data_IF_550928892298
#
_entry.id   IF_550928892298
#
_cell.length_a   1.000
_cell.length_b   1.000
_cell.length_c   1.000
_cell.angle_alpha   90.00
_cell.angle_beta   90.00
_cell.angle_gamma   90.00
#
_symmetry.space_group_name_H-M   'P 1'
#
loop_
_entity.id
_entity.type
_entity.pdbx_description
1 polymer ?
#
# COMPACT_ATOMS: atom_id res chain seq x y z
N UNK A 1 -16.74 15.84 -5.15
CA UNK A 1 -15.89 15.16 -6.10
C UNK A 1 -14.71 15.25 -5.13
N UNK A 2 -13.79 13.79 -5.10
CA UNK A 2 -12.66 14.02 -4.13
C UNK A 2 -11.27 14.01 -5.69
N UNK A 3 -9.87 13.94 -5.11
CA UNK A 3 -8.64 14.15 -5.93
C UNK A 3 -8.16 15.47 -5.68
N UNK A 4 -8.54 15.99 -4.97
CA UNK A 4 -7.57 17.66 -4.99
C UNK A 4 -8.16 18.13 -3.82
N UNK A 5 -6.97 19.04 -2.89
CA UNK A 5 -7.26 19.60 -1.46
C UNK A 5 -7.75 20.53 -1.58
N UNK A 6 -8.60 20.99 -1.79
CA UNK A 6 -9.72 22.07 -1.93
C UNK A 6 -11.01 22.32 -0.69
N UNK A 7 -11.45 23.37 -0.20
CA UNK A 7 -12.39 23.68 0.53
C UNK A 7 -13.69 23.19 -0.47
N UNK A 8 -14.78 22.63 0.74
CA UNK A 8 -15.84 22.27 0.26
C UNK A 8 -15.73 20.60 -0.67
N UNK A 9 -14.88 20.07 -0.36
CA UNK A 9 -14.16 18.69 -1.18
C UNK A 9 -14.13 17.65 -0.15
N UNK A 10 -14.29 16.08 -0.05
CA UNK A 10 -14.00 15.29 0.73
C UNK A 10 -12.99 15.57 0.99
N UNK A 11 -12.58 15.21 2.18
CA UNK A 11 -11.53 15.22 2.86
C UNK A 11 -10.77 13.82 2.67
N UNK A 12 -10.14 13.10 1.60
CA UNK A 12 -9.63 12.14 1.29
C UNK A 12 -7.99 12.61 1.32
N UNK A 13 -7.31 12.14 2.76
CA UNK A 13 -6.09 12.92 2.64
C UNK A 13 -5.48 12.16 2.71
N UNK A 14 -3.91 12.40 2.40
CA UNK A 14 -2.67 11.30 3.03
C UNK A 14 -1.64 12.15 3.54
N UNK A 15 -0.80 12.48 4.72
CA UNK A 15 -0.02 13.11 5.05
C UNK A 15 0.86 11.87 4.99
N UNK A 16 2.27 12.31 4.29
CA UNK A 16 3.57 11.55 4.12
C UNK A 16 4.59 12.37 5.50
N UNK A 17 5.39 11.59 6.54
CA UNK A 17 6.21 11.76 6.64
C UNK A 17 7.85 11.83 5.94
N UNK A 18 8.32 12.56 5.60
CA UNK A 18 9.21 13.10 4.94
C UNK A 18 10.60 13.65 5.90
N UNK A 19 10.45 12.88 7.07
CA UNK A 19 11.99 13.01 7.70
C UNK A 19 12.62 12.01 7.72
N UNK A 20 12.34 10.73 7.65
CA UNK A 20 13.05 9.32 7.40
C UNK A 20 14.57 9.22 6.84
N UNK A 21 14.70 8.36 6.90
CA UNK A 21 16.32 8.05 5.90
C UNK A 21 15.96 7.66 4.28
N UNK A 22 14.43 7.45 4.17
CA UNK A 22 14.48 7.18 2.96
C UNK A 22 14.33 8.60 2.07
N UNK A 23 14.42 9.64 2.93
CA UNK A 23 13.93 11.20 2.35
C UNK A 23 15.05 12.15 2.63
N UNK A 24 16.08 11.52 3.01
CA UNK A 24 17.31 12.31 3.27
C UNK A 24 17.84 12.76 2.40
N UNK A 25 17.97 14.67 2.73
CA UNK A 25 18.12 15.40 1.50
C UNK A 25 17.44 15.88 0.30
N UNK A 26 15.74 15.36 0.71
CA UNK A 26 15.27 15.78 -0.01
C UNK A 26 14.80 17.41 -0.74
N UNK A 27 14.87 18.22 -1.73
CA UNK A 27 14.54 19.09 -2.27
C UNK A 27 12.97 19.74 -1.57
N UNK A 28 13.62 20.65 -0.47
CA UNK A 28 12.09 20.99 -0.51
C UNK A 28 11.49 22.11 -1.03
N UNK A 29 11.88 22.83 -2.00
CA UNK A 29 11.43 23.24 -3.28
C UNK A 29 10.40 22.34 -4.61
N UNK A 30 10.59 21.39 -4.51
CA UNK A 30 10.26 20.17 -5.09
C UNK A 30 9.93 18.86 -4.31
N UNK A 31 8.57 19.33 -3.38
CA UNK A 31 8.74 17.81 -2.97
C UNK A 31 8.13 16.44 -3.57
N UNK A 32 7.41 17.36 -5.10
CA UNK A 32 6.69 15.78 -6.22
C UNK A 32 7.94 14.99 -6.25
N UNK A 33 8.66 15.67 -6.69
CA UNK A 33 9.87 14.63 -7.32
C UNK A 33 10.54 13.57 -6.17
N UNK A 34 10.44 14.21 -4.74
CA UNK A 34 11.23 13.23 -3.91
C UNK A 34 9.88 12.45 -3.61
N UNK A 35 8.19 12.63 -3.58
CA UNK A 35 7.46 11.64 -3.22
C UNK A 35 7.17 10.31 -4.48
N UNK A 36 7.38 10.80 -6.03
CA UNK A 36 7.29 9.93 -6.95
C UNK A 36 8.67 9.24 -7.47
N UNK A 37 9.84 9.87 -6.61
CA UNK A 37 11.18 9.12 -6.63
C UNK A 37 11.67 8.17 -5.76
N UNK A 38 11.16 8.48 -4.43
CA UNK A 38 11.88 8.21 -3.40
C UNK A 38 11.35 7.76 -2.13
N UNK A 39 9.56 7.92 -2.10
CA UNK A 39 8.78 7.68 -1.59
C UNK A 39 7.94 6.59 -1.58
N UNK A 40 7.53 5.68 -0.46
CA UNK A 40 7.05 4.14 0.03
C UNK A 40 6.18 4.17 0.75
N UNK A 41 4.92 3.03 1.03
CA UNK A 41 4.16 2.83 1.61
C UNK A 41 4.48 3.35 3.01
N UNK A 42 5.42 3.06 3.81
CA UNK A 42 6.17 3.07 5.23
C UNK A 42 6.50 4.60 5.30
N UNK A 43 6.23 5.41 4.51
CA UNK A 43 6.25 7.19 4.65
C UNK A 43 5.37 7.42 4.89
N UNK A 44 3.71 6.81 4.77
CA UNK A 44 2.64 7.20 5.29
C UNK A 44 2.20 7.44 6.45
N UNK A 45 2.18 8.28 6.94
CA UNK A 45 1.64 8.70 8.36
C UNK A 45 0.79 8.56 8.76
N UNK A 46 -0.21 9.48 8.36
CA UNK A 46 -1.54 9.48 8.66
C UNK A 46 -2.31 9.43 7.34
N UNK A 47 -3.63 9.03 7.42
CA UNK A 47 -4.59 8.63 6.13
C UNK A 47 -6.28 9.07 6.97
N UNK A 48 -6.73 9.83 6.09
CA UNK A 48 -8.07 10.24 6.36
C UNK A 48 -8.79 10.20 5.31
N UNK A 49 -10.18 9.31 5.71
CA UNK A 49 -11.27 9.17 4.84
C UNK A 49 -12.45 9.23 5.12
N UNK A 50 -12.83 10.30 3.95
CA UNK A 50 -14.28 11.43 4.46
C UNK A 50 -13.97 12.25 5.34
N UNK A 51 -12.61 13.07 6.00
CA UNK A 51 -12.31 13.08 7.48
C UNK A 51 -12.25 12.15 8.45
N UNK A 52 -12.40 11.17 8.29
CA UNK A 52 -12.05 10.18 9.13
C UNK A 52 -10.71 9.60 9.44
N UNK A 53 -9.69 9.65 10.48
CA UNK A 53 -8.63 8.86 10.47
C UNK A 53 -8.88 7.78 10.43
N UNK A 54 -8.05 7.19 9.38
CA UNK A 54 -8.29 5.81 9.64
C UNK A 54 -6.81 4.68 9.29
N UNK A 55 -5.60 5.74 9.66
CA UNK A 55 -4.45 5.39 9.95
C UNK A 55 -3.80 6.60 10.58
N UNK A 56 -2.50 6.58 11.56
CA UNK A 56 -2.47 7.40 12.65
C UNK A 56 -0.82 6.57 13.07
N UNK A 57 -0.05 7.53 12.83
CA UNK A 57 1.47 7.78 13.68
C UNK A 57 1.68 6.24 13.22
N UNK A 58 1.69 6.19 11.33
CA UNK A 58 2.30 4.73 10.91
C UNK A 58 1.14 3.48 10.75
N UNK A 59 0.40 3.65 12.15
CA UNK A 59 -0.85 2.58 12.57
C UNK A 59 -1.89 2.63 11.63
N UNK A 60 -2.92 1.45 11.51
CA UNK A 60 -4.14 1.63 11.11
C UNK A 60 -4.96 1.71 12.50
N UNK A 61 -6.05 2.23 12.35
CA UNK A 61 -6.58 2.43 13.85
C UNK A 61 -8.13 1.93 13.80
N UNK A 62 -8.74 0.87 13.12
CA UNK A 62 -9.93 0.42 13.04
C UNK A 62 -9.74 -0.64 12.39
N UNK A 63 -8.84 -1.67 12.48
CA UNK A 63 -8.66 -2.75 12.03
C UNK A 63 -8.82 -4.36 12.71
N UNK A 64 -9.17 -4.29 13.82
CA UNK A 64 -9.44 -4.79 15.01
C UNK A 64 -9.94 -6.29 14.25
N UNK A 65 -9.66 -7.18 14.98
CA UNK A 65 -9.72 -8.62 14.24
C UNK A 65 -9.57 -9.25 12.64
N UNK A 66 -9.43 -7.86 11.61
CA UNK A 66 -8.85 -7.56 10.41
C UNK A 66 -7.88 -8.95 9.95
N UNK A 67 -6.51 -9.04 10.95
CA UNK A 67 -5.10 -9.63 10.92
C UNK A 67 -5.80 -11.07 11.03
N UNK A 68 -6.75 -11.21 11.86
CA UNK A 68 -7.10 -12.55 11.73
C UNK A 68 -8.08 -12.76 10.58
N UNK A 69 -8.78 -12.33 10.39
CA UNK A 69 -9.73 -12.53 9.17
C UNK A 69 -8.96 -12.71 7.92
N UNK A 70 -7.61 -11.89 7.53
CA UNK A 70 -6.86 -12.34 6.36
C UNK A 70 -6.06 -13.02 6.53
N UNK A 71 -5.19 -13.40 7.93
CA UNK A 71 -4.60 -14.89 7.99
C UNK A 71 -5.62 -16.28 7.68
N UNK A 72 -6.68 -16.04 8.19
CA UNK A 72 -7.82 -17.59 7.77
C UNK A 72 -7.71 -17.40 6.02
N UNK A 73 -8.15 -16.20 5.51
CA UNK A 73 -8.61 -16.01 4.15
C UNK A 73 -6.99 -16.30 3.61
N UNK A 74 -6.05 -16.27 4.19
CA UNK A 74 -4.58 -16.48 3.52
C UNK A 74 -4.32 -17.99 3.14
N UNK A 75 -4.69 -18.83 4.51
CA UNK A 75 -4.31 -20.21 4.39
C UNK A 75 -5.46 -20.63 4.21
N UNK A 76 -6.94 -20.67 3.56
CA UNK A 76 -7.51 -20.97 2.73
C UNK A 76 -7.24 -20.84 1.36
N UNK A 77 -6.85 -19.93 1.24
CA UNK A 77 -6.31 -19.37 -0.24
C UNK A 77 -4.94 -20.72 -0.21
N UNK A 78 -4.22 -20.59 0.45
CA UNK A 78 -3.05 -21.29 0.15
C UNK A 78 -3.93 -22.81 -0.04
N UNK A 79 -4.25 -23.18 0.76
CA UNK A 79 -4.94 -24.60 0.63
C UNK A 79 -5.33 -25.21 -0.40
N UNK A 80 -6.52 -24.03 -0.60
CA UNK A 80 -6.99 -24.17 -2.05
C UNK A 80 -6.05 -24.34 -3.16
N UNK A 81 -4.90 -23.28 -3.42
CA UNK A 81 -3.61 -23.25 -4.22
C UNK A 81 -2.84 -24.95 -4.30
N UNK A 82 -2.83 -25.14 -2.79
CA UNK A 82 -2.33 -26.44 -3.19
C UNK A 82 -3.24 -27.95 -3.55
N UNK A 83 -4.46 -27.90 -3.64
CA UNK A 83 -5.45 -28.53 -3.83
C UNK A 83 -5.64 -28.47 -5.66
N UNK A 84 -5.50 -26.97 -6.11
CA UNK A 84 -5.61 -27.15 -7.72
C UNK A 84 -4.22 -26.63 -8.41
N UNK A 85 -3.28 -27.82 -8.09
CA UNK A 85 -2.04 -27.48 -9.30
C UNK A 85 -0.85 -26.20 -8.38
N UNK A 86 -1.01 -25.64 -7.43
CA UNK A 86 -0.74 -24.39 -7.00
C UNK A 86 -0.88 -23.21 -7.87
N UNK A 87 0.07 -22.28 -7.53
CA UNK A 87 -0.57 -20.72 -7.85
C UNK A 87 0.07 -20.79 -9.60
N UNK A 88 1.36 -21.34 -9.80
CA UNK A 88 2.11 -21.54 -10.60
C UNK A 88 1.34 -22.51 -11.86
N UNK A 89 0.85 -21.77 -13.21
CA UNK A 89 0.04 -23.35 -14.03
C UNK A 89 1.17 -24.36 -14.09
N UNK A 90 0.60 -25.62 -14.07
CA UNK A 90 1.45 -26.99 -14.45
C UNK A 90 0.97 -27.70 -15.97
N UNK A 91 1.85 -27.78 -17.04
CA UNK A 91 3.18 -27.19 -16.42
C UNK A 91 3.73 -25.81 -16.80
N UNK A 92 4.64 -25.42 -16.42
CA UNK A 92 5.40 -24.11 -16.36
C UNK A 92 5.18 -23.68 -17.30
N UNK A 93 4.26 -22.48 -18.12
CA UNK A 93 3.97 -21.77 -18.85
C UNK A 93 5.11 -21.78 -19.55
N UNK A 94 5.65 -21.55 -20.60
CA UNK A 94 6.59 -21.14 -21.98
C UNK A 94 6.63 -19.86 -21.48
N UNK A 95 7.43 -18.94 -21.09
CA UNK A 95 8.14 -18.01 -21.45
C UNK A 95 8.94 -17.60 -22.21
N UNK A 96 8.49 -17.18 -23.12
CA UNK A 96 9.99 -16.84 -24.02
C UNK A 96 11.16 -16.13 -23.57
N UNK A 97 11.37 -15.89 -22.30
CA UNK A 97 12.82 -15.29 -22.19
C UNK A 97 13.77 -16.36 -21.18
N UNK A 98 13.02 -17.88 -21.34
CA UNK A 98 14.04 -18.49 -21.04
C UNK A 98 14.78 -19.31 -22.20
N UNK A 99 14.27 -19.20 -23.43
CA UNK A 99 14.47 -20.20 -24.27
C UNK A 99 15.80 -19.71 -25.32
N UNK A 100 17.05 -19.45 -25.01
CA UNK A 100 18.32 -19.41 -25.56
C UNK A 100 19.42 -20.03 -24.97
#
# INVERSE_FOLDING_TARGET
MAGTPAPGKRADIVLLDMSGVSQAGWNRSDPCAAIIAQANSGNVHTVLVGGRVVKRDGRQVHVDGALATLAESHGYLHDQMAQHDGFIPQPPAELPVFNR
#
